data_IF_614371597162
#
_entry.id   IF_614371597162
#
_cell.length_a   1.000
_cell.length_b   1.000
_cell.length_c   1.000
_cell.angle_alpha   90.00
_cell.angle_beta   90.00
_cell.angle_gamma   90.00
#
_symmetry.space_group_name_H-M   'P 1'
#
loop_
_entity.id
_entity.type
_entity.pdbx_description
1 polymer ?
#
# COMPACT_ATOMS: atom_id res chain seq x y z
N UNK A 1 4.19 -13.48 -16.47
CA UNK A 1 4.93 -12.82 -15.69
C UNK A 1 3.96 -12.17 -15.13
N UNK A 2 3.04 -10.94 -15.70
CA UNK A 2 2.03 -10.29 -15.21
C UNK A 2 1.46 -10.74 -13.44
N UNK A 3 1.47 -11.30 -13.29
CA UNK A 3 0.72 -12.08 -11.73
C UNK A 3 1.69 -11.24 -10.80
N UNK A 4 3.20 -10.98 -10.79
CA UNK A 4 3.72 -10.52 -10.36
C UNK A 4 4.06 -9.08 -10.10
N UNK A 5 3.43 -8.56 -11.02
CA UNK A 5 3.32 -7.30 -10.63
C UNK A 5 1.51 -6.47 -10.24
N UNK A 6 0.71 -7.67 -10.34
CA UNK A 6 -0.77 -7.82 -9.55
C UNK A 6 0.05 -7.60 -8.48
N UNK A 7 1.00 -8.63 -7.85
CA UNK A 7 1.35 -9.00 -6.47
C UNK A 7 2.18 -7.68 -5.69
N UNK A 8 3.17 -7.26 -6.42
CA UNK A 8 3.70 -5.82 -5.99
C UNK A 8 2.64 -4.87 -5.65
N UNK A 9 1.65 -4.30 -7.19
CA UNK A 9 0.44 -3.84 -6.72
C UNK A 9 -0.47 -3.60 -6.06
N UNK A 10 -0.84 -4.61 -5.60
CA UNK A 10 -1.63 -5.31 -4.59
C UNK A 10 -0.65 -4.67 -3.20
N UNK A 11 0.00 -5.47 -3.33
CA UNK A 11 1.00 -4.92 -1.50
C UNK A 11 1.29 -3.66 -1.53
N UNK A 12 1.47 -2.43 -2.25
CA UNK A 12 1.67 -1.26 -2.37
C UNK A 12 0.07 -0.43 -2.21
N UNK A 13 -1.02 -1.19 -2.39
CA UNK A 13 -2.48 -0.46 -2.50
C UNK A 13 -2.35 -0.92 -0.85
N UNK A 14 -2.25 -2.11 -0.43
CA UNK A 14 -2.87 -2.48 1.41
C UNK A 14 -1.80 -1.84 2.26
N UNK A 15 -0.60 -1.63 1.66
CA UNK A 15 0.40 -0.18 2.41
C UNK A 15 -0.69 1.23 2.79
N UNK A 16 -0.86 1.68 1.41
CA UNK A 16 -1.80 3.00 1.26
C UNK A 16 -2.63 3.12 2.07
N UNK A 17 -3.46 1.81 1.80
CA UNK A 17 -4.93 1.94 2.72
C UNK A 17 -4.28 1.71 4.27
N UNK A 18 -3.64 1.22 5.12
CA UNK A 18 -3.07 0.90 5.78
C UNK A 18 -2.86 2.28 6.19
N UNK A 19 -1.99 3.13 6.14
CA UNK A 19 -1.76 4.31 6.11
C UNK A 19 -2.70 5.66 6.07
N UNK A 20 -3.85 4.94 5.38
CA UNK A 20 -4.90 6.04 5.36
C UNK A 20 -5.64 5.86 6.43
N UNK A 21 -5.78 4.57 7.10
CA UNK A 21 -6.77 3.79 8.61
C UNK A 21 -5.68 4.87 9.56
N UNK A 22 -4.61 5.68 10.02
CA UNK A 22 -4.17 6.08 10.60
C UNK A 22 -3.77 7.35 10.60
N UNK A 23 -3.87 8.02 9.50
CA UNK A 23 -3.94 9.52 9.06
C UNK A 23 -4.33 9.70 7.53
N UNK A 24 -5.69 10.06 7.25
CA UNK A 24 -6.16 10.35 5.67
C UNK A 24 -5.48 11.18 5.06
N UNK A 25 -5.30 12.20 5.03
CA UNK A 25 -5.02 13.41 4.81
C UNK A 25 -4.18 13.47 4.62
N UNK A 26 -2.84 12.55 5.11
CA UNK A 26 -1.58 12.21 4.57
C UNK A 26 -1.18 11.02 3.60
N UNK A 27 -1.89 10.30 3.83
CA UNK A 27 -1.95 9.15 2.93
C UNK A 27 -2.53 9.26 1.65
N UNK A 28 -3.34 10.52 1.56
CA UNK A 28 -3.81 10.77 -0.04
C UNK A 28 -2.75 11.92 -0.36
N UNK A 29 -2.21 12.84 0.56
CA UNK A 29 -1.21 13.76 -0.14
C UNK A 29 0.00 12.59 -0.91
N UNK A 30 0.32 12.02 0.12
CA UNK A 30 1.27 10.91 -0.35
C UNK A 30 1.09 10.09 -1.87
N UNK A 31 0.01 9.40 -1.39
CA UNK A 31 -0.91 8.50 -3.12
C UNK A 31 -0.41 9.69 -4.09
N UNK A 32 -1.10 10.98 -4.03
CA UNK A 32 -0.88 12.14 -5.05
C UNK A 32 0.35 12.55 -5.36
N UNK A 33 1.22 12.83 -4.59
CA UNK A 33 2.74 12.94 -4.69
C UNK A 33 3.19 11.35 -5.76
N UNK A 34 3.00 10.34 -5.23
CA UNK A 34 3.31 9.48 -6.14
C UNK A 34 2.97 9.37 -7.56
N UNK A 35 1.56 9.52 -7.40
CA UNK A 35 1.23 9.66 -9.27
C UNK A 35 1.27 10.75 -9.69
N UNK A 36 1.81 11.97 -9.46
CA UNK A 36 2.44 13.14 -9.81
C UNK A 36 3.87 12.36 -10.83
N UNK A 37 4.79 11.75 -10.20
CA UNK A 37 5.99 11.68 -10.76
C UNK A 37 6.02 10.86 -12.07
N UNK A 38 4.75 10.14 -12.17
CA UNK A 38 4.38 9.47 -13.44
C UNK A 38 5.55 8.03 -13.05
N UNK A 39 5.82 7.80 -14.41
CA UNK A 39 7.51 6.65 -15.20
C UNK A 39 8.92 7.41 -14.92
N UNK A 40 8.74 8.82 -14.48
CA UNK A 40 9.98 9.66 -14.31
C UNK A 40 10.88 9.15 -13.62
N UNK A 41 10.16 7.48 -12.07
CA UNK A 41 10.97 7.08 -10.98
C UNK A 41 11.37 6.30 -11.36
N UNK A 42 12.06 5.46 -10.74
CA UNK A 42 12.41 3.74 -10.56
C UNK A 42 11.29 3.81 -9.36
N UNK A 43 10.26 2.24 -9.47
CA UNK A 43 9.69 1.86 -8.61
C UNK A 43 9.64 1.76 -7.50
N UNK A 44 11.27 1.32 -6.57
CA UNK A 44 10.89 2.29 -5.07
C UNK A 44 10.87 3.31 -4.88
N UNK A 45 11.24 4.21 -5.68
CA UNK A 45 11.14 5.69 -5.07
C UNK A 45 9.47 6.61 -6.00
N UNK A 46 8.64 5.47 -6.66
CA UNK A 46 7.63 5.88 -6.59
C UNK A 46 6.82 5.39 -5.31
N UNK A 47 7.57 4.17 -5.02
CA UNK A 47 6.84 3.70 -3.44
C UNK A 47 7.02 4.91 -2.19
N UNK A 48 8.04 5.14 -1.90
CA UNK A 48 8.58 6.00 -1.26
C UNK A 48 7.93 6.93 -1.50
N UNK A 49 7.80 8.24 -2.46
CA UNK A 49 7.03 9.42 -2.53
C UNK A 49 5.04 8.76 -2.70
N UNK A 50 4.91 7.62 -2.43
CA UNK A 50 3.24 7.65 -2.20
C UNK A 50 3.21 6.81 -0.33
N UNK A 51 4.32 7.22 0.00
CA UNK A 51 4.13 6.56 1.46
C UNK A 51 4.27 5.65 1.86
N UNK A 52 4.55 4.08 1.02
CA UNK A 52 4.83 3.30 1.27
C UNK A 52 6.72 2.64 0.92
N UNK A 53 6.49 1.64 1.50
CA UNK A 53 7.82 0.73 1.34
C UNK A 53 8.02 -0.11 0.10
N UNK A 54 8.81 -0.26 -0.87
CA UNK A 54 9.00 -1.43 -1.52
C UNK A 54 9.69 -2.45 -0.94
N UNK A 55 8.90 -3.22 0.06
CA UNK A 55 9.51 -4.30 1.04
C UNK A 55 8.52 -5.21 0.57
N UNK A 56 8.94 -6.20 0.64
CA UNK A 56 8.05 -7.93 0.57
C UNK A 56 8.76 -8.89 1.56
N UNK A 57 9.12 -8.82 2.47
CA UNK A 57 9.53 -9.59 3.46
C UNK A 57 8.23 -10.21 4.06
N UNK A 58 8.35 -11.28 4.65
CA UNK A 58 7.27 -12.14 5.70
C UNK A 58 6.79 -11.22 6.53
N UNK A 59 7.57 -10.36 7.48
CA UNK A 59 7.02 -8.91 8.32
C UNK A 59 6.01 -8.14 7.56
N UNK A 60 6.15 -7.82 6.45
CA UNK A 60 5.30 -6.59 5.70
C UNK A 60 4.44 -7.47 5.33
N UNK A 61 4.51 -8.43 4.71
CA UNK A 61 3.43 -9.50 4.01
C UNK A 61 2.24 -9.66 5.80
N UNK A 62 2.84 -10.13 6.28
CA UNK A 62 2.29 -10.17 7.59
C UNK A 62 1.65 -9.14 8.57
N UNK A 63 2.10 -8.06 8.39
CA UNK A 63 1.24 -7.05 9.20
C UNK A 63 0.01 -6.66 7.85
N UNK A 64 0.14 -6.50 6.60
CA UNK A 64 -0.66 -6.24 6.04
C UNK A 64 -1.94 -7.17 6.18
N UNK A 65 -1.39 -8.41 6.05
CA UNK A 65 -2.76 -9.55 6.24
C UNK A 65 -3.51 -9.29 7.38
N UNK A 66 -3.06 -8.69 8.86
CA UNK A 66 -3.32 -8.57 9.71
C UNK A 66 -4.59 -7.55 9.72
N UNK A 67 -4.34 -6.07 8.87
CA UNK A 67 -5.32 -5.28 8.43
C UNK A 67 -6.20 -5.87 7.95
N UNK A 68 -6.10 -6.89 6.88
CA UNK A 68 -7.30 -7.25 5.68
C UNK A 68 -7.92 -8.27 6.97
N UNK A 69 -7.57 -8.77 7.11
CA UNK A 69 -8.93 -9.59 8.50
C UNK A 69 -9.07 -8.82 9.66
N UNK A 70 -8.85 -7.76 10.23
CA UNK A 70 -9.75 -6.84 10.76
C UNK A 70 -10.66 -6.30 10.27
N UNK A 71 -10.74 -6.14 9.06
CA UNK A 71 -11.69 -5.37 8.48
C UNK A 71 -12.78 -6.32 8.00
N UNK A 72 -12.52 -7.34 6.91
CA UNK A 72 -13.59 -8.05 7.30
C UNK A 72 -14.22 -8.90 8.26
N UNK A 73 -13.32 -8.55 9.48
CA UNK A 73 -14.14 -9.16 10.93
C UNK A 73 -15.03 -7.97 11.16
N UNK A 74 -14.88 -6.57 10.79
CA UNK A 74 -16.04 -5.57 10.85
C UNK A 74 -16.77 -5.84 10.18
N UNK A 75 -16.44 -6.24 9.03
CA UNK A 75 -17.24 -6.05 8.30
C UNK A 75 -18.65 -7.42 8.25
N UNK A 76 -18.13 -8.22 9.12
CA UNK A 76 -19.03 -9.49 9.56
C UNK A 76 -19.86 -9.35 10.52
N UNK A 77 -19.42 -8.65 11.08
CA UNK A 77 -20.19 -7.96 12.61
C UNK A 77 -21.39 -7.26 12.43
N UNK A 78 -21.16 -6.21 11.39
CA UNK A 78 -21.59 -5.41 10.87
C UNK A 78 -22.99 -5.95 10.70
#
# INVERSE_FOLDING_TARGET
>A
HYYIEYGIAQLGALQVYRNWLGNPEQAIADYRRGLAAGYTQPLPKLFELAGIRFDFSESMVSDLMQIVEGELQSLKAA
#
